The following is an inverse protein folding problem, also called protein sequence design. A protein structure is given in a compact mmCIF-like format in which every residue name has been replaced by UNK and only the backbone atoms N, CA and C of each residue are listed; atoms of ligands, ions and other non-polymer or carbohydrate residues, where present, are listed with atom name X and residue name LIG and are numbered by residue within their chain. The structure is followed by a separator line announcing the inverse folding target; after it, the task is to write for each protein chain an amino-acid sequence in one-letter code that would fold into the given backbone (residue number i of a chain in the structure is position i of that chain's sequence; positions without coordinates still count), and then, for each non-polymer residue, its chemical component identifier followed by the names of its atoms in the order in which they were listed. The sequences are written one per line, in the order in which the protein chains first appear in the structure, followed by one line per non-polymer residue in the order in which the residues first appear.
data_IF_191213464434
#
_entry.id   IF_191213464434
#
_cell.length_a   1.000
_cell.length_b   1.000
_cell.length_c   1.000
_cell.angle_alpha   90.00
_cell.angle_beta   90.00
_cell.angle_gamma   90.00
#
_symmetry.space_group_name_H-M   'P 1'
#
loop_
_entity.id
_entity.type
_entity.pdbx_description
1 polymer ?
#
# COMPACT_ATOMS: atom_id res chain seq x y z
N UNK A 1 25.06 -33.41 -75.92
CA UNK A 1 25.56 -33.00 -75.03
C UNK A 1 27.01 -32.45 -75.19
N UNK A 2 27.36 -31.11 -75.08
CA UNK A 2 28.35 -30.18 -75.37
C UNK A 2 29.23 -30.54 -73.54
N UNK A 3 30.66 -31.05 -74.10
CA UNK A 3 31.30 -31.02 -72.82
C UNK A 3 32.07 -29.71 -72.99
N UNK A 4 32.62 -28.85 -71.75
CA UNK A 4 32.74 -27.52 -71.94
C UNK A 4 34.58 -27.47 -72.03
N UNK A 5 34.79 -26.90 -72.95
CA UNK A 5 36.35 -26.28 -72.97
C UNK A 5 37.35 -26.67 -71.78
N UNK A 6 38.05 -27.36 -72.05
CA UNK A 6 39.30 -27.62 -70.57
C UNK A 6 39.90 -26.41 -70.51
N UNK A 7 40.09 -25.26 -71.40
CA UNK A 7 40.88 -24.24 -71.18
C UNK A 7 39.79 -23.57 -70.07
N UNK A 8 38.48 -23.58 -69.91
CA UNK A 8 37.26 -22.81 -69.36
C UNK A 8 37.27 -23.21 -67.74
N UNK A 9 37.86 -24.30 -67.33
CA UNK A 9 37.83 -25.27 -66.46
C UNK A 9 38.23 -24.47 -65.14
N UNK A 10 39.05 -23.70 -65.29
CA UNK A 10 40.16 -23.05 -64.18
C UNK A 10 39.12 -21.29 -63.45
N UNK A 11 38.39 -21.35 -64.49
CA UNK A 11 37.44 -19.86 -64.45
C UNK A 11 36.31 -20.32 -63.84
N UNK A 12 35.77 -21.39 -64.09
CA UNK A 12 34.45 -22.14 -63.87
C UNK A 12 34.65 -22.48 -62.35
N UNK A 13 35.96 -23.56 -62.00
CA UNK A 13 36.42 -23.43 -60.58
C UNK A 13 36.30 -22.23 -59.37
N UNK A 14 37.02 -21.20 -60.12
CA UNK A 14 37.46 -19.63 -59.47
C UNK A 14 35.84 -19.00 -59.07
N UNK A 15 34.90 -19.16 -60.07
CA UNK A 15 33.77 -18.45 -59.68
C UNK A 15 33.30 -19.11 -59.04
N UNK A 16 32.74 -20.91 -58.36
CA UNK A 16 32.17 -21.24 -57.95
C UNK A 16 32.63 -21.65 -56.49
N UNK A 17 34.34 -21.40 -56.29
CA UNK A 17 34.64 -20.88 -54.74
C UNK A 17 34.51 -19.41 -54.58
N UNK A 18 34.12 -18.23 -55.32
CA UNK A 18 33.80 -17.00 -54.99
C UNK A 18 32.52 -16.85 -54.36
N UNK A 19 31.47 -17.89 -55.26
CA UNK A 19 30.17 -17.92 -55.25
C UNK A 19 29.71 -18.41 -53.71
N UNK A 20 30.32 -19.72 -53.27
CA UNK A 20 30.25 -20.28 -51.81
C UNK A 20 30.79 -19.25 -50.61
N UNK A 21 32.09 -18.39 -50.91
CA UNK A 21 32.13 -17.48 -49.96
C UNK A 21 31.30 -16.95 -49.70
N UNK A 22 30.71 -16.00 -50.58
CA UNK A 22 30.00 -14.99 -50.60
C UNK A 22 28.36 -15.44 -50.08
N UNK A 23 27.83 -16.78 -50.16
CA UNK A 23 26.85 -17.37 -49.82
C UNK A 23 27.17 -17.29 -48.52
N UNK A 24 27.92 -17.83 -47.83
CA UNK A 24 28.49 -17.97 -46.38
C UNK A 24 28.32 -17.12 -45.48
N UNK A 25 28.89 -15.61 -46.11
CA UNK A 25 29.42 -14.94 -45.56
C UNK A 25 27.77 -13.93 -45.47
N UNK A 26 27.13 -14.24 -46.62
CA UNK A 26 25.51 -13.53 -46.19
C UNK A 26 25.10 -14.19 -45.04
N UNK A 27 24.98 -15.71 -45.22
CA UNK A 27 24.48 -16.54 -44.48
C UNK A 27 24.73 -16.14 -42.80
N UNK A 28 26.10 -16.01 -42.71
CA UNK A 28 26.60 -15.64 -41.09
C UNK A 28 26.14 -14.02 -41.09
N UNK A 29 25.89 -13.40 -42.13
CA UNK A 29 25.27 -11.85 -41.28
C UNK A 29 24.11 -12.01 -41.20
N UNK A 30 23.12 -12.45 -41.74
CA UNK A 30 21.95 -13.04 -41.20
C UNK A 30 21.97 -13.53 -39.95
N UNK A 31 22.09 -14.33 -39.74
CA UNK A 31 22.26 -15.51 -38.71
C UNK A 31 22.74 -14.21 -37.53
N UNK A 32 24.11 -13.89 -37.52
CA UNK A 32 24.50 -12.78 -36.38
C UNK A 32 23.33 -11.97 -36.03
N UNK A 33 22.85 -11.32 -37.72
CA UNK A 33 21.66 -10.20 -37.20
C UNK A 33 20.51 -10.71 -36.55
N UNK A 34 20.00 -11.96 -36.96
CA UNK A 34 18.99 -12.72 -36.47
C UNK A 34 19.32 -12.76 -34.64
N UNK A 35 20.17 -13.30 -34.66
CA UNK A 35 20.42 -13.78 -33.00
C UNK A 35 20.93 -12.23 -31.97
N UNK A 36 21.55 -10.70 -32.49
CA UNK A 36 21.62 -9.88 -32.08
C UNK A 36 20.18 -9.31 -31.59
N UNK A 37 19.17 -9.53 -32.78
CA UNK A 37 17.46 -9.15 -32.53
C UNK A 37 16.94 -9.76 -31.92
N UNK A 38 17.14 -10.99 -31.70
CA UNK A 38 16.56 -12.31 -30.79
C UNK A 38 17.19 -11.62 -28.99
N UNK A 39 18.46 -11.29 -28.46
CA UNK A 39 19.30 -11.28 -27.86
C UNK A 39 19.11 -10.19 -26.91
N UNK A 40 18.45 -8.77 -27.86
CA UNK A 40 18.04 -7.44 -27.80
C UNK A 40 16.55 -7.45 -27.21
N UNK A 41 16.24 -8.62 -27.73
CA UNK A 41 14.28 -8.38 -27.45
C UNK A 41 13.96 -9.60 -26.19
N UNK A 42 15.13 -10.56 -25.92
CA UNK A 42 15.18 -11.07 -24.41
C UNK A 42 15.49 -10.35 -23.35
N UNK A 43 16.29 -9.52 -23.89
CA UNK A 43 16.99 -8.97 -22.59
C UNK A 43 16.42 -7.72 -22.17
N UNK A 44 15.07 -6.89 -23.50
CA UNK A 44 14.12 -6.59 -23.18
C UNK A 44 13.13 -6.98 -21.80
N UNK A 45 12.54 -8.33 -22.68
CA UNK A 45 11.67 -9.30 -22.24
C UNK A 45 11.86 -9.50 -20.10
N UNK A 46 13.34 -9.64 -20.09
CA UNK A 46 13.87 -10.01 -18.83
C UNK A 46 13.65 -8.63 -17.80
N UNK A 47 14.11 -7.52 -18.77
CA UNK A 47 13.85 -6.32 -17.69
C UNK A 47 12.87 -5.85 -17.48
N UNK A 48 11.60 -5.94 -17.72
CA UNK A 48 10.22 -6.00 -17.85
C UNK A 48 9.41 -7.00 -16.54
N UNK A 49 10.02 -8.37 -16.96
CA UNK A 49 9.88 -9.20 -16.06
C UNK A 49 10.54 -8.95 -14.66
N UNK A 50 11.79 -8.49 -14.68
CA UNK A 50 12.32 -8.00 -13.67
C UNK A 50 11.79 -6.84 -12.81
N UNK A 51 11.53 -5.73 -13.49
CA UNK A 51 10.44 -4.86 -12.92
C UNK A 51 9.32 -4.94 -12.28
N UNK A 52 8.00 -6.19 -13.19
CA UNK A 52 7.17 -6.58 -13.00
C UNK A 52 7.10 -7.35 -11.22
N UNK A 53 7.99 -8.23 -11.42
CA UNK A 53 8.56 -8.70 -10.24
C UNK A 53 9.15 -8.29 -9.20
N UNK A 54 9.37 -7.08 -8.95
CA UNK A 54 9.86 -5.88 -8.15
C UNK A 54 8.59 -4.97 -7.68
N UNK A 55 7.78 -5.05 -8.35
CA UNK A 55 6.39 -4.54 -8.27
C UNK A 55 5.79 -5.32 -7.05
N UNK A 56 5.52 -6.50 -7.78
CA UNK A 56 4.85 -7.63 -7.08
C UNK A 56 5.18 -8.31 -5.41
N UNK A 57 6.86 -8.18 -5.79
CA UNK A 57 7.68 -8.68 -4.75
C UNK A 57 7.72 -7.50 -3.43
N UNK A 58 7.95 -6.24 -3.50
CA UNK A 58 8.35 -4.67 -2.44
C UNK A 58 6.78 -4.33 -2.76
N UNK A 59 6.17 -4.16 -3.35
CA UNK A 59 5.11 -3.10 -3.18
C UNK A 59 3.64 -4.02 -2.83
N UNK A 60 3.44 -4.31 -4.53
CA UNK A 60 1.77 -4.94 -4.35
C UNK A 60 1.47 -6.14 -3.56
N UNK A 61 2.80 -6.99 -3.00
CA UNK A 61 2.08 -8.23 -2.66
C UNK A 61 2.08 -7.53 -1.57
N UNK A 62 2.94 -7.22 -0.70
CA UNK A 62 3.32 -7.06 1.09
C UNK A 62 1.82 -6.06 1.31
N UNK A 63 1.49 -5.58 0.55
CA UNK A 63 0.21 -4.10 0.49
C UNK A 63 -0.88 -5.02 0.13
N UNK A 64 -0.93 -5.82 -0.20
CA UNK A 64 -2.26 -6.92 -0.75
C UNK A 64 -2.50 -7.67 1.09
N UNK A 65 -0.92 -8.28 0.96
CA UNK A 65 -1.31 -9.45 2.16
C UNK A 65 -1.50 -8.84 3.45
N UNK A 66 -1.40 -7.49 3.40
CA UNK A 66 -1.22 -6.57 4.84
C UNK A 66 -2.80 -6.45 4.85
N UNK A 67 -3.48 -5.45 3.79
CA UNK A 67 -4.36 -5.70 3.77
C UNK A 67 -5.49 -6.07 3.81
N UNK A 68 -5.52 -7.43 3.35
CA UNK A 68 -6.20 -8.62 3.64
C UNK A 68 -6.51 -8.94 4.92
N UNK A 69 -5.08 -8.73 5.75
CA UNK A 69 -5.23 -9.55 6.96
C UNK A 69 -5.63 -8.18 7.64
N UNK A 70 -5.62 -6.96 7.95
CA UNK A 70 -6.29 -5.73 8.52
C UNK A 70 -7.67 -5.96 8.11
N UNK A 71 -8.53 -6.23 6.62
CA UNK A 71 -9.94 -6.57 6.57
C UNK A 71 -10.44 -7.87 7.38
N UNK A 72 -9.66 -8.91 7.33
CA UNK A 72 -9.81 -10.22 8.42
C UNK A 72 -9.99 -9.65 9.59
N UNK A 73 -8.78 -9.35 9.73
CA UNK A 73 -8.93 -8.96 11.53
C UNK A 73 -10.43 -7.77 12.32
N UNK A 74 -10.43 -6.82 11.23
CA UNK A 74 -11.84 -5.62 11.59
C UNK A 74 -12.87 -6.54 11.75
N UNK A 75 -13.26 -7.73 10.55
CA UNK A 75 -14.72 -7.95 10.78
C UNK A 75 -14.57 -9.06 11.36
N UNK A 76 -13.42 -9.40 12.29
CA UNK A 76 -13.52 -10.51 13.28
C UNK A 76 -13.53 -9.74 14.66
N UNK A 77 -12.88 -8.43 14.62
CA UNK A 77 -13.24 -7.20 15.72
C UNK A 77 -14.69 -7.29 15.97
N UNK A 78 -15.12 -6.54 14.83
CA UNK A 78 -16.53 -6.48 15.14
C UNK A 78 -17.72 -6.98 15.04
N UNK A 79 -17.36 -8.83 14.74
CA UNK A 79 -17.92 -9.80 15.06
C UNK A 79 -19.32 -10.14 14.06
N UNK A 80 -20.92 -9.69 14.83
CA UNK A 80 -21.96 -9.39 14.34
C UNK A 80 -22.55 -8.36 13.93
N UNK A 81 -21.72 -7.27 14.04
CA UNK A 81 -21.74 -6.21 14.20
C UNK A 81 -21.09 -5.71 12.19
N UNK A 82 -22.48 -5.01 11.42
CA UNK A 82 -21.66 -4.67 10.26
C UNK A 82 -20.81 -3.57 10.20
N UNK A 83 -20.64 -2.32 10.67
CA UNK A 83 -20.07 -1.27 10.80
C UNK A 83 -19.50 -1.04 12.09
N UNK A 84 -18.00 -0.19 12.16
CA UNK A 84 -18.08 0.12 13.56
C UNK A 84 -18.65 0.86 14.30
N UNK A 85 -20.04 1.94 13.38
CA UNK A 85 -20.83 2.63 13.89
C UNK A 85 -21.70 2.22 15.01
N UNK A 86 -22.24 0.91 14.26
CA UNK A 86 -23.12 -0.01 14.68
C UNK A 86 -22.36 -0.69 15.91
N UNK A 87 -21.54 -1.14 15.78
CA UNK A 87 -20.48 -1.51 17.17
C UNK A 87 -20.29 -0.30 18.13
N UNK A 88 -20.30 0.78 18.00
CA UNK A 88 -20.32 2.02 19.09
C UNK A 88 -21.79 2.16 19.60
N UNK A 89 -22.51 2.37 18.86
CA UNK A 89 -24.03 3.05 18.82
C UNK A 89 -24.52 1.94 20.03
N UNK A 90 -24.06 0.32 19.72
CA UNK A 90 -24.41 -0.34 20.84
C UNK A 90 -24.15 -0.77 22.33
N UNK A 91 -22.47 -0.41 21.95
CA UNK A 91 -21.71 -0.34 22.61
C UNK A 91 -22.01 0.83 24.07
N UNK A 92 -22.48 1.82 23.41
CA UNK A 92 -23.19 3.25 23.94
C UNK A 92 -24.26 2.79 24.68
N UNK A 93 -25.24 2.51 23.82
CA UNK A 93 -26.52 1.76 24.63
C UNK A 93 -26.59 1.34 26.19
N UNK A 94 -25.51 -0.16 25.67
CA UNK A 94 -25.02 -0.82 26.64
C UNK A 94 -24.37 -0.18 27.76
N UNK A 95 -23.90 0.98 27.59
CA UNK A 95 -23.31 1.80 28.58
C UNK A 95 -24.10 2.76 29.25
N UNK A 96 -24.80 3.09 28.68
CA UNK A 96 -25.91 4.01 29.48
C UNK A 96 -26.62 3.00 30.42
N UNK A 97 -27.09 1.69 30.38
CA UNK A 97 -27.57 1.02 30.91
C UNK A 97 -27.02 0.03 31.93
N UNK A 98 -25.83 -0.09 31.58
CA UNK A 98 -24.65 -1.10 32.57
C UNK A 98 -23.38 -0.37 31.94
N UNK A 99 -22.85 0.59 32.99
CA UNK A 99 -21.64 1.58 32.99
C UNK A 99 -20.54 0.51 32.64
N UNK A 100 -20.12 -0.51 33.15
CA UNK A 100 -19.22 -1.73 33.02
C UNK A 100 -19.06 -2.02 31.54
N UNK A 101 -20.06 -3.00 31.61
CA UNK A 101 -20.18 -3.62 30.60
C UNK A 101 -19.83 -2.88 29.04
N UNK A 102 -20.98 -1.86 28.98
CA UNK A 102 -20.41 -0.97 27.81
C UNK A 102 -19.21 -0.57 27.54
N UNK A 103 -18.29 0.16 28.57
CA UNK A 103 -17.28 0.32 28.77
C UNK A 103 -16.10 -0.82 28.59
N UNK A 104 -16.43 -1.97 28.38
CA UNK A 104 -15.38 -2.86 28.37
C UNK A 104 -15.33 -3.18 26.54
N UNK A 105 -17.01 -3.24 26.01
CA UNK A 105 -16.99 -2.88 24.97
C UNK A 105 -16.15 -2.07 23.96
N UNK A 106 -16.14 -0.56 24.39
CA UNK A 106 -15.07 0.16 24.38
C UNK A 106 -14.06 -0.35 23.91
N UNK A 107 -13.39 -0.78 25.35
CA UNK A 107 -11.99 -0.88 25.92
C UNK A 107 -11.42 -2.13 24.68
N UNK A 108 -12.69 -2.85 24.54
CA UNK A 108 -11.91 -4.31 23.34
C UNK A 108 -12.11 -3.63 22.36
N UNK A 109 -12.67 -2.63 22.18
CA UNK A 109 -12.36 -1.98 20.62
C UNK A 109 -10.85 -1.42 20.36
N UNK A 110 -10.75 -0.15 21.33
CA UNK A 110 -9.48 0.56 21.39
C UNK A 110 -8.55 -0.44 21.68
N UNK A 111 -8.24 -1.35 22.47
CA UNK A 111 -7.24 -2.36 22.61
C UNK A 111 -6.92 -3.28 20.90
N UNK A 112 -8.00 -3.64 20.28
CA UNK A 112 -8.24 -4.03 19.30
C UNK A 112 -7.40 -3.18 17.88
N UNK A 113 -7.56 -2.13 18.07
CA UNK A 113 -7.07 -0.71 17.32
C UNK A 113 -5.59 -0.88 17.53
N UNK A 114 -5.80 -0.39 18.62
CA UNK A 114 -4.38 -0.31 19.18
C UNK A 114 -3.11 -0.95 19.00
N UNK A 115 -3.24 -2.55 18.96
CA UNK A 115 -2.37 -3.35 19.11
C UNK A 115 -2.60 -4.03 17.77
N UNK A 116 -3.44 -4.11 17.04
CA UNK A 116 -3.97 -4.95 15.69
C UNK A 116 -3.67 -4.15 14.35
N UNK A 117 -5.10 -3.24 14.13
CA UNK A 117 -5.05 -2.51 12.99
C UNK A 117 -4.01 -1.17 12.93
N UNK A 118 -3.96 -0.63 13.88
CA UNK A 118 -2.70 0.43 13.76
C UNK A 118 -1.29 0.34 13.54
N UNK A 119 -1.17 -0.77 13.91
CA UNK A 119 0.41 -1.43 13.47
C UNK A 119 0.46 -2.11 12.08
N UNK A 120 -0.62 -2.52 11.45
CA UNK A 120 -0.97 -3.08 10.13
C UNK A 120 -0.77 -1.59 9.52
N UNK A 121 -1.74 -0.88 9.56
CA UNK A 121 -1.50 0.59 9.12
C UNK A 121 -0.09 1.32 8.88
N UNK A 122 0.45 1.23 9.83
CA UNK A 122 1.74 1.95 9.95
C UNK A 122 2.82 0.97 8.81
N UNK A 123 2.64 -0.58 8.82
CA UNK A 123 3.33 -1.13 7.77
C UNK A 123 2.99 -1.10 6.47
N UNK A 124 1.46 -0.90 5.86
CA UNK A 124 1.17 -0.13 4.95
C UNK A 124 1.53 0.98 4.58
N UNK A 125 1.31 1.92 5.43
CA UNK A 125 2.08 3.33 4.97
C UNK A 125 4.07 3.47 4.77
N UNK A 126 4.22 2.32 5.53
CA UNK A 126 5.91 2.35 4.97
C UNK A 126 6.00 1.65 4.05
N UNK A 127 5.15 0.73 3.58
CA UNK A 127 5.54 -0.25 2.41
C UNK A 127 5.12 0.75 1.34
N UNK A 128 4.24 1.67 1.24
CA UNK A 128 3.85 2.80 0.07
C UNK A 128 4.99 3.67 0.15
N UNK A 129 4.85 4.26 1.65
CA UNK A 129 6.25 5.54 1.50
C UNK A 129 7.53 4.71 0.86
N UNK A 130 7.93 3.91 1.06
CA UNK A 130 9.47 2.64 0.87
C UNK A 130 9.39 2.35 -0.65
N UNK A 131 8.36 2.40 -1.16
CA UNK A 131 8.03 1.52 -2.68
C UNK A 131 7.41 2.17 -3.82
N UNK A 132 6.50 3.55 -3.68
CA UNK A 132 5.67 4.23 -4.37
C UNK A 132 6.62 4.06 -5.32
N UNK A 133 7.37 4.79 -5.91
CA UNK A 133 8.59 4.52 -7.00
C UNK A 133 8.26 3.12 -8.09
N UNK A 134 8.24 2.39 -7.55
CA UNK A 134 7.38 1.38 -8.12
C UNK A 134 5.97 1.28 -9.31
N UNK A 135 5.45 2.12 -8.48
CA UNK A 135 4.15 2.57 -8.82
C UNK A 135 4.09 3.72 -10.71
N UNK A 136 3.20 3.26 -11.30
CA UNK A 136 3.22 3.14 -12.66
C UNK A 136 2.30 4.50 -12.42
N UNK A 137 2.45 5.50 -13.55
CA UNK A 137 1.14 6.31 -13.55
C UNK A 137 1.03 7.27 -12.71
N UNK A 138 0.57 8.23 -12.46
CA UNK A 138 -0.12 9.01 -10.77
C UNK A 138 -0.09 8.42 -9.83
N UNK A 139 -0.22 9.41 -8.99
CA UNK A 139 0.23 8.58 -7.64
C UNK A 139 -1.36 8.39 -7.09
N UNK A 140 -2.05 7.14 -6.59
CA UNK A 140 -3.21 6.44 -6.86
C UNK A 140 -4.01 7.38 -5.47
N UNK A 141 -5.42 8.12 -5.62
CA UNK A 141 -6.06 8.92 -4.61
C UNK A 141 -6.06 8.35 -3.13
N UNK A 142 -6.40 7.15 -3.39
CA UNK A 142 -6.55 5.92 -2.61
C UNK A 142 -5.89 5.65 -1.60
N UNK A 143 -4.01 5.75 -1.92
CA UNK A 143 -2.63 5.78 -1.29
C UNK A 143 -2.64 7.02 -0.38
N UNK A 144 -3.28 8.51 -1.05
CA UNK A 144 -3.11 9.50 -0.35
C UNK A 144 -4.20 9.74 0.88
N UNK A 145 -5.83 9.18 0.50
CA UNK A 145 -6.81 9.45 1.66
C UNK A 145 -6.39 8.26 3.10
N UNK A 146 -5.62 7.15 2.05
CA UNK A 146 -4.80 5.99 3.64
C UNK A 146 -4.07 6.54 4.47
N UNK A 147 -3.17 7.44 3.83
CA UNK A 147 -1.77 8.31 4.22
C UNK A 147 -2.18 9.22 5.30
N UNK A 148 -3.25 10.32 4.87
CA UNK A 148 -4.31 10.37 5.70
C UNK A 148 -5.20 10.40 7.16
N UNK A 149 -5.54 9.00 6.49
CA UNK A 149 -6.48 8.68 7.74
C UNK A 149 -5.35 8.26 8.76
N UNK A 150 -4.33 7.55 8.65
CA UNK A 150 -3.15 6.85 9.24
C UNK A 150 -2.39 8.02 10.05
N UNK A 151 -2.44 9.17 9.65
CA UNK A 151 -1.85 10.41 10.04
C UNK A 151 -3.08 10.47 11.22
N UNK A 152 -4.04 11.35 11.19
CA UNK A 152 -5.16 11.16 11.59
C UNK A 152 -5.31 10.28 13.08
N UNK A 153 -5.63 8.88 12.67
CA UNK A 153 -5.42 7.87 13.78
C UNK A 153 -3.93 8.29 14.96
N UNK A 154 -2.66 8.75 14.58
CA UNK A 154 -2.57 8.82 15.49
C UNK A 154 -2.36 10.39 16.35
N UNK A 155 -3.04 10.44 15.84
CA UNK A 155 -3.78 11.98 17.09
C UNK A 155 -4.75 11.16 17.83
N UNK A 156 -5.43 10.65 17.67
CA UNK A 156 -6.89 9.99 18.27
C UNK A 156 -5.73 9.29 19.26
N UNK A 157 -5.01 8.50 18.82
CA UNK A 157 -4.15 7.72 19.68
C UNK A 157 -3.10 8.19 21.02
N UNK A 158 -2.85 9.41 20.23
CA UNK A 158 -1.84 10.22 21.17
C UNK A 158 -3.21 11.20 22.36
N UNK A 159 -4.42 11.27 21.96
CA UNK A 159 -5.59 11.67 22.93
C UNK A 159 -5.64 10.81 24.13
N UNK A 160 -5.66 9.19 23.04
CA UNK A 160 -5.75 7.93 24.72
C UNK A 160 -4.80 7.85 25.52
N UNK A 161 -5.07 8.18 26.78
CA UNK A 161 -4.45 7.87 27.90
C UNK A 161 -3.77 6.45 27.62
N UNK A 162 -1.98 6.68 27.88
CA UNK A 162 -1.26 5.19 27.58
C UNK A 162 -0.74 5.49 29.54
N UNK A 163 -1.21 4.56 29.86
CA UNK A 163 -0.15 4.12 30.65
C UNK A 163 1.56 4.41 31.09
N UNK A 164 2.30 4.28 32.30
CA UNK A 164 3.47 5.04 32.75
C UNK A 164 4.44 4.05 31.48
N UNK A 165 4.16 2.57 31.29
CA UNK A 165 4.37 1.75 30.43
C UNK A 165 4.17 1.52 28.71
N UNK A 166 3.42 2.72 28.73
CA UNK A 166 3.14 2.91 27.06
C UNK A 166 1.53 1.79 26.71
N UNK A 167 1.06 1.60 27.73
CA UNK A 167 0.35 0.18 27.50
C UNK A 167 -1.48 1.58 27.28
N UNK A 168 -2.10 1.14 26.69
CA UNK A 168 -3.40 1.68 27.16
C UNK A 168 -4.33 1.51 27.88
N UNK A 169 -4.48 2.72 28.57
CA UNK A 169 -5.15 2.51 29.95
C UNK A 169 -6.60 2.36 30.04
N UNK A 170 -6.93 1.26 29.89
CA UNK A 170 -8.84 0.72 30.02
C UNK A 170 -9.12 0.51 31.05
N UNK A 171 -8.29 0.90 32.07
CA UNK A 171 -9.24 1.18 33.40
C UNK A 171 -9.52 2.90 33.91
N UNK A 172 -9.65 3.55 33.01
CA UNK A 172 -9.92 4.75 32.41
C UNK A 172 -11.54 4.93 32.38
N UNK A 173 -12.03 5.23 33.59
CA UNK A 173 -13.91 5.18 33.67
C UNK A 173 -14.07 6.03 32.39
N UNK A 174 -14.85 5.44 31.29
CA UNK A 174 -15.33 6.71 30.23
C UNK A 174 -16.30 6.90 31.20
N UNK A 175 -16.22 8.76 30.60
CA UNK A 175 -17.18 9.64 31.44
C UNK A 175 -18.02 10.37 30.60
N UNK A 176 -17.79 10.02 29.59
CA UNK A 176 -18.81 10.83 28.26
C UNK A 176 -19.41 10.28 27.34
N UNK A 177 -20.24 10.65 26.86
CA UNK A 177 -21.18 10.20 25.65
C UNK A 177 -20.16 10.23 24.22
N UNK A 178 -18.71 11.26 24.22
CA UNK A 178 -18.37 11.15 23.26
C UNK A 178 -17.16 10.32 22.98
N UNK A 179 -16.88 9.77 24.25
CA UNK A 179 -16.17 8.56 23.94
C UNK A 179 -16.56 6.90 23.07
N UNK A 180 -17.61 7.55 22.77
CA UNK A 180 -18.20 6.53 22.23
C UNK A 180 -18.60 6.59 20.51
N UNK A 181 -18.04 8.22 20.14
CA UNK A 181 -17.69 8.72 18.61
C UNK A 181 -17.07 8.27 18.34
N UNK A 182 -17.35 8.45 16.61
CA UNK A 182 -16.34 7.25 15.52
C UNK A 182 -14.93 8.48 15.77
N UNK A 183 -15.33 9.77 15.43
CA UNK A 183 -14.10 10.65 15.22
C UNK A 183 -12.84 9.90 16.29
N UNK A 184 -13.31 9.75 17.32
CA UNK A 184 -12.56 9.78 18.78
C UNK A 184 -12.23 7.75 18.90
N UNK A 185 -12.52 6.73 18.40
CA UNK A 185 -12.75 5.53 17.84
C UNK A 185 -12.11 4.76 16.29
N UNK A 186 -12.24 5.06 15.59
CA UNK A 186 -12.04 5.01 13.89
C UNK A 186 -11.50 6.51 13.40
N UNK A 187 -11.35 7.04 13.97
CA UNK A 187 -10.64 8.68 12.85
C UNK A 187 -11.72 9.44 12.11
N UNK A 188 -11.56 10.04 11.47
CA UNK A 188 -12.35 11.35 10.65
C UNK A 188 -12.21 10.12 8.96
N UNK A 189 -12.98 10.29 8.83
CA UNK A 189 -13.70 9.08 7.30
C UNK A 189 -14.45 10.21 6.58
N UNK A 190 -14.18 11.29 5.57
CA UNK A 190 -14.87 12.17 5.35
C UNK A 190 -15.34 11.47 3.89
N UNK A 191 -15.28 10.40 3.71
CA UNK A 191 -15.71 9.22 3.22
C UNK A 191 -15.72 8.21 2.93
N UNK A 192 -16.70 6.94 3.73
CA UNK A 192 -16.91 5.52 3.75
C UNK A 192 -16.02 4.74 3.23
N UNK A 193 -15.97 4.92 1.82
CA UNK A 193 -15.41 3.54 0.97
C UNK A 193 -13.53 3.82 0.86
N UNK A 194 -12.98 4.50 1.97
CA UNK A 194 -11.41 4.53 1.89
C UNK A 194 -10.97 3.00 1.48
N UNK A 195 -11.43 2.63 2.76
CA UNK A 195 -10.63 0.99 2.75
C UNK A 195 -10.87 0.18 1.83
N UNK A 196 -12.75 0.07 1.23
CA UNK A 196 -12.81 -1.02 0.55
C UNK A 196 -12.40 -0.52 -1.00
N UNK A 197 -11.74 0.76 -1.11
CA UNK A 197 -11.70 1.39 -2.61
C UNK A 197 -10.25 1.03 -2.43
N UNK A 198 -9.82 1.37 -1.44
CA UNK A 198 -7.92 0.75 -1.46
C UNK A 198 -7.59 -0.46 -1.36
N UNK A 199 -8.73 -1.31 -0.77
CA UNK A 199 -8.47 -2.84 -0.65
C UNK A 199 -8.41 -3.68 -2.29
N UNK A 200 -9.23 -2.94 -2.81
CA UNK A 200 -10.04 -3.06 -4.27
C UNK A 200 -9.06 -2.96 -5.56
N UNK A 201 -8.43 -1.37 -5.17
CA UNK A 201 -7.15 -1.49 -5.78
C UNK A 201 -6.30 -1.71 -6.12
N UNK A 202 -5.76 -2.70 -4.40
CA UNK A 202 -4.67 -2.95 -4.50
C UNK A 202 -4.66 -4.30 -4.80
N UNK A 203 -5.76 -5.33 -4.80
CA UNK A 203 -6.18 -6.18 -5.16
C UNK A 203 -6.06 -6.52 -6.62
N UNK A 204 -6.82 -5.47 -7.52
CA UNK A 204 -7.11 -5.74 -8.67
C UNK A 204 -5.47 -5.30 -9.59
N UNK A 205 -5.02 -4.18 -8.89
CA UNK A 205 -3.69 -4.39 -9.45
C UNK A 205 -2.51 -5.45 -9.50
N UNK A 206 -2.54 -5.90 -8.00
CA UNK A 206 -1.88 -7.21 -7.86
C UNK A 206 -2.14 -8.62 -8.65
N UNK A 207 -3.64 -8.77 -9.02
CA UNK A 207 -3.84 -9.57 -9.89
C UNK A 207 -3.48 -9.24 -11.68
N UNK A 208 -3.56 -8.32 -11.70
CA UNK A 208 -3.38 -7.87 -13.07
C UNK A 208 -1.80 -8.32 -12.90
N UNK A 209 -1.09 -7.31 -11.95
CA UNK A 209 0.65 -7.78 -12.26
C UNK A 209 0.82 -9.73 -12.10
N UNK A 210 0.19 -10.19 -11.51
CA UNK A 210 0.40 -11.50 -11.73
C UNK A 210 0.14 -12.36 -12.59
N UNK A 211 -1.02 -11.54 -14.20
CA UNK A 211 -1.31 -12.05 -15.26
C UNK A 211 -0.21 -11.58 -15.96
N UNK A 212 0.17 -10.41 -15.70
CA UNK A 212 1.53 -9.49 -16.76
C UNK A 212 2.50 -10.60 -16.80
N UNK A 213 2.86 -11.18 -15.44
CA UNK A 213 4.09 -11.66 -15.13
C UNK A 213 4.00 -12.81 -16.16
N UNK A 214 3.05 -13.75 -15.29
CA UNK A 214 2.58 -15.06 -16.49
C UNK A 214 2.84 -14.72 -17.81
N UNK A 215 2.47 -14.22 -18.54
CA UNK A 215 2.69 -13.91 -19.98
C UNK A 215 3.97 -13.57 -20.28
N UNK A 216 4.64 -12.84 -19.82
CA UNK A 216 5.95 -12.37 -19.89
C UNK A 216 6.84 -13.75 -20.36
N UNK A 217 6.74 -14.51 -19.05
CA UNK A 217 6.96 -15.44 -18.54
C UNK A 217 7.24 -16.78 -20.06
N UNK A 218 5.71 -16.71 -19.98
CA UNK A 218 5.16 -17.81 -21.46
C UNK A 218 6.07 -16.97 -22.65
N UNK A 219 5.72 -15.59 -22.88
CA UNK A 219 6.77 -14.95 -23.80
C UNK A 219 8.23 -15.36 -24.03
N UNK A 220 8.81 -15.52 -22.78
CA UNK A 220 10.12 -16.15 -22.90
C UNK A 220 10.67 -17.36 -23.22
N UNK A 221 9.81 -18.46 -22.72
CA UNK A 221 9.65 -19.74 -22.76
C UNK A 221 9.52 -20.19 -24.04
N UNK A 222 8.60 -19.45 -24.89
CA UNK A 222 8.30 -19.09 -26.43
C UNK A 222 9.07 -18.51 -27.21
N UNK A 223 10.66 -17.64 -26.54
CA UNK A 223 11.45 -17.11 -27.16
C UNK A 223 12.39 -18.05 -28.22
N UNK A 224 12.04 -19.49 -27.79
CA UNK A 224 12.80 -20.93 -28.77
C UNK A 224 12.33 -21.09 -29.79
N UNK A 225 10.61 -20.53 -30.04
CA UNK A 225 10.06 -21.01 -31.45
C UNK A 225 9.67 -20.00 -32.00
N UNK A 226 10.16 -18.95 -32.32
CA UNK A 226 9.85 -18.23 -33.59
C UNK A 226 8.47 -17.12 -33.81
N UNK A 227 7.51 -17.83 -33.25
CA UNK A 227 6.26 -16.80 -33.26
C UNK A 227 5.47 -16.63 -32.22
N UNK A 228 5.40 -14.85 -32.18
CA UNK A 228 4.81 -14.14 -31.44
C UNK A 228 3.55 -13.39 -31.20
N UNK A 229 2.50 -14.20 -31.05
CA UNK A 229 1.32 -13.16 -30.85
C UNK A 229 1.20 -12.12 -29.88
N UNK A 230 0.67 -10.43 -30.40
CA UNK A 230 0.41 -9.98 -29.04
C UNK A 230 -0.51 -10.05 -28.40
N UNK A 231 -0.85 -10.53 -27.29
CA UNK A 231 -1.74 -10.42 -26.30
C UNK A 231 -1.89 -9.06 -25.58
N UNK A 232 -2.98 -8.31 -26.04
CA UNK A 232 -3.10 -6.98 -25.26
C UNK A 232 -4.12 -7.58 -24.00
N UNK A 233 -3.58 -7.20 -22.78
CA UNK A 233 -4.35 -7.41 -21.52
C UNK A 233 -4.88 -5.96 -21.60
N UNK A 234 -6.20 -5.50 -21.39
CA UNK A 234 -6.52 -4.27 -21.14
C UNK A 234 -6.97 -4.55 -19.61
N UNK A 235 -6.32 -3.60 -18.76
CA UNK A 235 -6.67 -3.22 -17.71
C UNK A 235 -8.22 -3.84 -17.65
N UNK A 236 -8.67 -4.45 -16.51
CA UNK A 236 -9.97 -4.26 -16.61
C UNK A 236 -10.15 -2.79 -15.44
N UNK A 237 -10.73 -1.87 -15.40
CA UNK A 237 -10.66 -0.69 -14.33
C UNK A 237 -10.33 0.66 -15.14
N UNK A 238 -9.99 0.69 -16.31
CA UNK A 238 -9.88 2.12 -17.01
C UNK A 238 -11.35 2.34 -17.64
N UNK A 239 -12.53 2.69 -16.43
CA UNK A 239 -13.66 3.17 -16.65
C UNK A 239 -13.99 4.67 -17.74
N UNK A 240 -13.91 4.46 -18.82
CA UNK A 240 -14.15 6.13 -19.50
C UNK A 240 -13.16 7.39 -19.27
N UNK A 241 -12.50 7.37 -20.19
CA UNK A 241 -12.03 8.51 -21.18
C UNK A 241 -11.16 8.89 -21.93
N UNK A 242 -10.09 7.83 -22.55
CA UNK A 242 -9.22 7.93 -23.80
C UNK A 242 -8.67 6.44 -24.24
N UNK A 243 -8.80 6.80 -25.40
CA UNK A 243 -8.43 5.51 -26.31
C UNK A 243 -6.81 5.85 -25.89
N UNK A 244 -5.93 5.56 -25.10
CA UNK A 244 -4.41 4.94 -25.49
C UNK A 244 -4.08 4.04 -25.64
N UNK A 245 -3.69 4.25 -26.90
CA UNK A 245 -3.07 3.56 -27.97
C UNK A 245 -1.59 3.21 -27.56
N UNK A 246 -1.44 2.56 -26.39
CA UNK A 246 0.37 2.40 -26.08
C UNK A 246 0.98 2.28 -27.51
N UNK A 247 1.51 2.76 -27.75
CA UNK A 247 2.80 2.84 -28.80
C UNK A 247 3.68 3.72 -27.74
N UNK A 248 4.47 2.78 -26.90
CA UNK A 248 5.90 3.46 -26.63
C UNK A 248 6.37 4.63 -27.21
N UNK A 249 6.83 5.74 -27.19
CA UNK A 249 7.86 6.54 -28.06
C UNK A 249 9.14 5.89 -27.13
N UNK A 250 10.08 5.65 -27.05
CA UNK A 250 11.42 5.54 -27.05
C UNK A 250 11.77 7.22 -26.73
N UNK A 251 11.68 7.79 -25.68
CA UNK A 251 12.27 9.03 -25.47
C UNK A 251 13.91 9.01 -25.68
N UNK A 252 14.56 9.45 -26.52
CA UNK A 252 15.93 10.11 -26.40
C UNK A 252 15.65 10.77 -26.20
N UNK A 253 16.39 11.61 -25.33
CA UNK A 253 17.23 12.86 -24.97
C UNK A 253 17.82 13.51 -25.63
N UNK A 254 17.29 14.51 -26.36
CA UNK A 254 17.74 15.71 -27.58
C UNK A 254 18.08 17.02 -26.21
N UNK A 255 19.15 16.40 -25.59
CA UNK A 255 19.84 18.02 -25.45
C UNK A 255 20.10 19.04 -26.47
N UNK A 256 19.57 20.32 -25.91
CA UNK A 256 19.68 21.36 -26.65
C UNK A 256 19.36 22.33 -25.73
N UNK A 257 20.26 23.27 -25.09
CA UNK A 257 20.80 24.80 -25.60
C UNK A 257 19.95 25.72 -24.87
N UNK A 258 20.50 27.17 -25.05
CA UNK A 258 20.05 28.13 -24.29
C UNK A 258 19.85 29.07 -25.29
N UNK A 259 18.64 29.94 -25.57
CA UNK A 259 18.59 31.25 -25.89
C UNK A 259 17.67 32.05 -26.78
N UNK A 260 16.89 32.71 -27.07
CA UNK A 260 15.45 32.83 -26.53
C UNK A 260 14.64 33.65 -27.48
N UNK A 261 13.39 33.47 -27.88
CA UNK A 261 12.47 34.92 -28.31
C UNK A 261 10.81 34.41 -28.14
N UNK A 262 10.07 35.62 -27.27
CA UNK A 262 8.85 36.05 -27.84
C UNK A 262 7.91 35.02 -28.55
N UNK A 263 6.97 34.40 -27.37
CA UNK A 263 5.90 35.31 -26.87
C UNK A 263 4.83 35.11 -27.41
N UNK A 264 3.86 34.23 -26.62
CA UNK A 264 2.13 34.78 -26.99
C UNK A 264 1.59 33.87 -25.68
N UNK A 265 0.40 34.14 -24.93
CA UNK A 265 -0.15 34.01 -24.10
C UNK A 265 -0.92 32.72 -24.05
N UNK A 266 -0.16 32.06 -22.79
CA UNK A 266 -1.23 30.85 -22.90
C UNK A 266 -2.13 30.95 -21.60
N UNK A 267 -3.10 30.67 -21.29
CA UNK A 267 -3.53 31.19 -19.32
C UNK A 267 -3.57 29.57 -19.17
N UNK A 268 -2.67 29.45 -18.24
CA UNK A 268 -2.32 28.34 -17.23
C UNK A 268 -3.91 29.10 -16.00
N UNK A 269 -4.64 28.05 -16.38
CA UNK A 269 -5.76 27.99 -15.77
C UNK A 269 -5.13 27.31 -13.82
N UNK A 270 -4.86 28.06 -13.27
CA UNK A 270 -4.30 28.22 -12.03
C UNK A 270 -5.45 27.49 -10.65
N UNK A 271 -5.35 26.61 -10.00
CA UNK A 271 -5.99 26.48 -8.99
C UNK A 271 -6.00 27.01 -8.25
N UNK A 272 -7.24 27.32 -7.70
CA UNK A 272 -7.11 28.78 -6.33
C UNK A 272 -6.14 28.55 -5.39
N UNK A 273 -5.85 29.25 -4.74
CA UNK A 273 -5.00 29.03 -3.63
C UNK A 273 -6.06 28.50 -2.69
N UNK A 274 -5.65 27.86 -1.33
CA UNK A 274 -6.45 27.41 -0.44
C UNK A 274 -6.27 28.46 0.23
N UNK A 275 -7.51 29.26 0.52
CA UNK A 275 -8.22 30.39 1.08
C UNK A 275 -7.92 30.26 2.83
N UNK A 276 -6.66 30.45 3.89
CA UNK A 276 -6.56 30.25 5.08
C UNK A 276 -7.20 31.39 5.42
N UNK A 277 -8.39 31.81 6.24
CA UNK A 277 -8.41 33.29 6.38
C UNK A 277 -7.56 33.73 7.52
N UNK A 278 -7.22 34.90 7.40
CA UNK A 278 -6.18 35.70 8.14
C UNK A 278 -7.43 36.06 9.25
N UNK A 279 -7.45 35.92 10.16
CA UNK A 279 -8.55 36.34 11.43
C UNK A 279 -7.77 38.06 11.46
N UNK A 280 -7.76 39.14 11.56
CA UNK A 280 -7.42 40.68 11.85
C UNK A 280 -8.19 40.39 13.66
N UNK A 281 -6.85 41.24 14.49
CA UNK A 281 -7.72 40.97 15.77
C UNK A 281 -8.49 42.61 16.18
N UNK A 282 -9.27 41.82 16.66
CA UNK A 282 -10.04 43.06 18.05
C UNK A 282 -11.22 44.36 16.89
N UNK A 283 -12.40 43.48 17.60
CA UNK A 283 -12.79 44.58 18.72
C UNK A 283 -13.65 43.97 20.00
N UNK A 284 -13.55 44.24 21.18
CA UNK A 284 -14.62 43.86 22.35
C UNK A 284 -15.92 44.46 22.59
N UNK A 285 -16.74 43.56 22.45
CA UNK A 285 -17.86 43.74 22.84
C UNK A 285 -18.72 42.75 24.35
N UNK A 286 -19.05 43.08 25.00
CA UNK A 286 -19.00 42.73 26.76
C UNK A 286 -20.62 42.24 26.48
N UNK A 287 -20.51 40.79 26.09
CA UNK A 287 -22.55 40.84 26.91
C UNK A 287 -21.88 39.28 27.61
N UNK A 288 -22.39 39.46 28.70
CA UNK A 288 -22.47 38.02 29.75
C UNK A 288 -23.99 37.12 28.94
N UNK A 289 -23.53 35.72 28.49
CA UNK A 289 -24.40 34.52 28.57
C UNK A 289 -23.31 34.12 29.09
N UNK A 290 -24.14 32.58 30.08
CA UNK A 290 -23.57 31.63 31.27
C UNK A 290 -23.37 30.29 29.88
N UNK A 291 -21.78 29.78 30.78
CA UNK A 291 -22.06 28.12 30.61
C UNK A 291 -22.34 27.71 28.90
N UNK A 292 -21.28 26.84 28.96
CA UNK A 292 -20.54 25.27 28.08
C UNK A 292 -19.08 25.73 27.43
N UNK A 293 -18.48 24.94 28.46
CA UNK A 293 -16.86 25.52 27.34
C UNK A 293 -16.42 24.83 26.62
N UNK A 294 -16.15 24.90 25.44
CA UNK A 294 -15.75 24.47 23.65
C UNK A 294 -14.48 23.95 24.08
N UNK A 295 -14.52 22.78 23.85
CA UNK A 295 -13.09 21.90 24.02
C UNK A 295 -12.03 22.46 22.22
N UNK A 296 -13.15 22.55 21.59
CA UNK A 296 -13.01 22.37 20.21
C UNK A 296 -11.73 23.53 19.56
N UNK A 297 -11.36 24.48 20.89
CA UNK A 297 -10.23 25.37 20.40
C UNK A 297 -8.87 24.72 20.77
N UNK A 298 -8.65 24.13 22.24
CA UNK A 298 -7.63 23.86 22.16
C UNK A 298 -6.64 22.53 21.76
N UNK A 299 -7.81 21.84 20.54
CA UNK A 299 -6.77 21.11 20.01
C UNK A 299 -6.28 22.05 18.56
N UNK A 300 -6.44 22.46 17.77
CA UNK A 300 -5.85 23.48 16.80
C UNK A 300 -4.55 24.06 17.66
N UNK A 301 -4.54 24.64 18.49
CA UNK A 301 -3.52 25.09 19.00
C UNK A 301 -2.39 24.14 19.44
N UNK A 302 -2.64 23.17 20.02
CA UNK A 302 -1.26 22.17 20.60
C UNK A 302 -0.72 21.31 19.28
N UNK A 303 -1.82 21.43 18.20
CA UNK A 303 -0.58 20.23 16.59
C UNK A 303 0.31 21.05 16.34
N UNK A 304 0.91 22.21 16.82
CA UNK A 304 1.74 23.32 16.16
C UNK A 304 3.39 23.16 16.83
N UNK A 305 3.77 22.37 17.54
CA UNK A 305 4.84 22.67 18.49
C UNK A 305 5.22 21.06 18.29
N UNK A 306 5.52 20.08 17.58
CA UNK A 306 6.31 18.86 17.76
C UNK A 306 7.79 18.90 16.69
N UNK A 307 8.54 19.18 18.29
CA UNK A 307 9.68 19.55 17.50
C UNK A 307 10.42 17.46 17.32
N UNK A 308 11.70 17.51 16.02
CA UNK A 308 11.45 16.00 15.60
C UNK A 308 12.55 15.28 16.62
N UNK A 309 12.42 14.01 16.71
CA UNK A 309 12.98 13.05 17.07
C UNK A 309 14.33 13.23 18.41
N UNK A 310 13.99 12.35 19.52
CA UNK A 310 14.95 11.15 20.28
C UNK A 310 14.60 10.00 20.36
N UNK A 311 15.75 9.44 19.48
CA UNK A 311 16.21 8.37 19.56
C UNK A 311 15.69 7.28 20.32
N UNK A 312 14.51 6.39 19.85
CA UNK A 312 14.27 5.12 21.15
C UNK A 312 14.91 4.02 21.20
N UNK A 313 15.94 3.79 22.32
CA UNK A 313 16.71 2.90 22.90
C UNK A 313 16.18 1.86 23.89
N UNK A 314 15.88 0.35 23.16
CA UNK A 314 15.38 -0.33 23.62
C UNK A 314 15.75 -0.59 24.73
N UNK A 315 14.77 -0.81 26.31
CA UNK A 315 15.31 -1.54 27.65
C UNK A 315 15.15 -2.77 27.34
N UNK A 316 16.21 -3.47 28.10
CA UNK A 316 16.60 -4.97 28.02
C UNK A 316 15.64 -5.41 29.23
N UNK A 317 14.64 -6.76 29.28
CA UNK A 317 13.86 -7.06 30.27
C UNK A 317 14.83 -7.53 31.36
N UNK A 318 14.50 -6.90 32.47
CA UNK A 318 15.11 -7.07 33.90
C UNK A 318 14.55 -9.17 34.26
N UNK A 319 15.52 -9.62 34.58
CA UNK A 319 15.54 -11.48 35.16
C UNK A 319 14.30 -11.16 36.60
N UNK A 320 13.15 -11.81 36.24
CA UNK A 320 12.48 -11.97 37.63
C UNK A 320 12.73 -13.07 38.25
N UNK A 321 12.61 -12.99 39.90
CA UNK A 321 13.04 -13.55 40.92
C UNK A 321 11.94 -14.41 41.10
N UNK A 322 12.18 -15.98 41.27
CA UNK A 322 11.52 -16.88 41.92
C UNK A 322 11.25 -17.03 43.50
N UNK A 323 9.69 -17.29 43.40
CA UNK A 323 9.34 -16.58 44.78
C UNK A 323 7.74 -17.68 45.15
N UNK A 324 7.97 -18.71 45.58
CA UNK A 324 7.11 -19.92 46.50
C UNK A 324 5.60 -19.43 46.31
N UNK A 325 5.01 -21.10 46.40
CA UNK A 325 3.58 -21.66 46.29
C UNK A 325 3.20 -20.97 47.50
N UNK A 326 1.59 -20.56 47.73
CA UNK A 326 1.30 -21.10 48.70
C UNK A 326 -0.11 -21.47 48.22
N UNK A 327 -1.29 -22.56 49.49
CA UNK A 327 -2.50 -23.35 48.81
C UNK A 327 -3.43 -22.94 49.31
N UNK A 328 -4.65 -22.20 48.46
CA UNK A 328 -5.94 -22.33 48.58
C UNK A 328 -6.45 -23.31 47.56
N UNK A 329 -7.08 -24.55 48.54
CA UNK A 329 -8.34 -24.98 47.68
C UNK A 329 -9.76 -24.59 48.13
N UNK A 330 -10.67 -24.22 46.94
CA UNK A 330 -12.26 -24.14 47.07
C UNK A 330 -12.69 -23.69 45.59
N UNK A 331 -13.30 -24.92 45.14
CA UNK A 331 -14.40 -25.38 44.50
C UNK A 331 -15.06 -24.73 43.54
N UNK A 332 -15.51 -25.28 42.04
CA UNK A 332 -15.68 -25.23 40.71
C UNK A 332 -16.92 -24.11 40.62
N UNK A 333 -17.16 -22.86 40.49
CA UNK A 333 -17.82 -21.99 39.76
C UNK A 333 -17.75 -22.14 38.33
N UNK A 334 -18.37 -22.64 37.24
CA UNK A 334 -18.35 -22.98 36.19
C UNK A 334 -18.55 -21.47 35.47
N UNK A 335 -17.08 -20.10 35.53
CA UNK A 335 -17.33 -19.14 34.90
C UNK A 335 -16.77 -19.70 33.29
N UNK A 336 -17.17 -19.36 32.32
CA UNK A 336 -16.82 -19.15 31.21
C UNK A 336 -16.15 -18.10 30.77
N UNK A 337 -14.90 -17.31 31.20
CA UNK A 337 -13.51 -16.51 31.11
C UNK A 337 -13.09 -16.74 29.84
N UNK A 338 -13.84 -16.17 28.52
CA UNK A 338 -13.25 -16.37 27.60
C UNK A 338 -12.51 -15.17 26.96
N UNK A 339 -11.77 -15.02 27.76
CA UNK A 339 -10.14 -13.91 27.85
C UNK A 339 -9.34 -14.01 27.37
N UNK A 340 -9.40 -13.82 26.23
CA UNK A 340 -8.23 -13.95 24.95
C UNK A 340 -7.27 -12.96 25.19
N UNK A 341 -5.93 -13.37 25.25
CA UNK A 341 -5.00 -12.94 26.08
C UNK A 341 -4.09 -11.84 24.35
N UNK A 342 -4.02 -10.73 24.68
CA UNK A 342 -2.69 -9.87 23.64
C UNK A 342 -1.95 -11.29 23.08
N UNK A 343 -1.58 -12.20 23.52
CA UNK A 343 -0.72 -12.91 23.41
C UNK A 343 -1.39 -13.78 22.37
N UNK A 344 -2.42 -14.23 22.39
CA UNK A 344 -3.36 -15.38 21.88
C UNK A 344 -3.49 -15.01 20.81
N UNK A 345 -4.33 -13.47 20.64
CA UNK A 345 -4.40 -12.76 19.19
C UNK A 345 -2.83 -12.64 18.50
N UNK A 346 -1.92 -12.70 18.78
CA UNK A 346 -0.57 -12.42 18.29
C UNK A 346 -0.14 -13.71 17.45
N UNK A 347 -0.25 -15.38 18.51
CA UNK A 347 -0.09 -16.58 18.20
C UNK A 347 -1.31 -17.06 17.05
N UNK A 348 -2.47 -16.35 16.88
CA UNK A 348 -3.49 -16.67 15.68
C UNK A 348 -3.07 -15.45 14.40
N UNK A 349 -2.59 -14.72 14.32
CA UNK A 349 -2.11 -13.90 13.82
C UNK A 349 -1.27 -14.19 12.72
N UNK A 350 -0.31 -14.91 13.47
CA UNK A 350 1.37 -15.74 13.11
C UNK A 350 1.01 -16.64 12.22
N UNK A 351 -0.51 -17.64 12.38
CA UNK A 351 -0.68 -19.04 11.71
C UNK A 351 -1.27 -18.46 10.52
N UNK A 352 -2.08 -17.38 10.28
CA UNK A 352 -2.91 -16.65 9.24
C UNK A 352 -1.60 -16.72 8.21
N UNK A 353 -0.30 -15.68 8.15
CA UNK A 353 0.19 -14.87 7.74
C UNK A 353 1.86 -16.30 7.08
N UNK A 354 1.31 -17.34 6.85
CA UNK A 354 2.49 -18.08 6.50
C UNK A 354 2.04 -18.88 5.14
N UNK A 355 2.63 -17.87 4.09
CA UNK A 355 2.45 -18.36 2.71
C UNK A 355 4.06 -19.24 3.05
N UNK A 356 4.11 -20.30 2.02
CA UNK A 356 5.84 -21.17 1.63
C UNK A 356 5.78 -20.61 0.77
N UNK A 357 6.81 -20.12 0.74
CA UNK A 357 7.51 -19.42 -0.36
C UNK A 357 8.01 -21.17 -0.97
N UNK A 358 7.60 -21.43 -2.62
CA UNK A 358 7.77 -22.42 -3.63
C UNK A 358 7.94 -21.78 -4.43
#
# INVERSE_FOLDING_TARGET
MATPSPELMPLWAGLAVCGSVLIATVAAVVTYCHFRHQSRRDQRLRARLDRVNQQLTKLWGPLYGNRLANHKAYAQALGTHSTLDSYLNDSLQVWQMDRHTGSMMLSRWRTFLFYVMYPLDLKAEEIIRNHIHLCEGHFPQGFADFLFHTNYLRIVLSHWQLRKDGTLDTEIEYAQEDDFYRENNGGFTFHYPIFDQLDAFVKDTYESLLMHQQVLMAALKEGDNGFVGTVRVNPLGADRGTEATEAYPMYVPQGQAVNPTKGDNEVIEAYPPIYVPVLDPAKGDKRATNGHGSVRRDIEDRALTLEPDEAYEPVEPGRKSSGNDDDISGKPEGDIQDTYTPQDIHQELQSVVYVPNN
#
